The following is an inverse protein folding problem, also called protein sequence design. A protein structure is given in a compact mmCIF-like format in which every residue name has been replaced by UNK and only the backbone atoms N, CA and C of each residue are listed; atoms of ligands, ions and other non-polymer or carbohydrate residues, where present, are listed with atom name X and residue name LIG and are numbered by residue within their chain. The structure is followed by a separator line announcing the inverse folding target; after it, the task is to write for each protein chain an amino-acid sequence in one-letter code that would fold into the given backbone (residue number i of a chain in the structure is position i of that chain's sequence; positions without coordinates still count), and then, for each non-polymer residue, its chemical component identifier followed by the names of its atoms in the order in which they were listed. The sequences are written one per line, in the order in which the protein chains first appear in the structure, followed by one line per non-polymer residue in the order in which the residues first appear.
data_IF_642541184278
#
_entry.id   IF_642541184278
#
_cell.length_a   1.000
_cell.length_b   1.000
_cell.length_c   1.000
_cell.angle_alpha   90.00
_cell.angle_beta   90.00
_cell.angle_gamma   90.00
#
_symmetry.space_group_name_H-M   'P 1'
#
loop_
_entity.id
_entity.type
_entity.pdbx_description
1 polymer ?
#
# COMPACT_ATOMS: atom_id res chain seq x y z
N UNK A 1 -19.08 22.55 -0.76
CA UNK A 1 -18.61 21.66 -0.17
C UNK A 1 -17.74 20.79 -0.87
N UNK A 2 -16.26 20.82 -0.02
CA UNK A 2 -14.86 20.03 -1.13
C UNK A 2 -15.88 18.33 -1.10
N UNK A 3 -15.50 18.05 -1.97
CA UNK A 3 -16.04 16.73 -1.99
C UNK A 3 -14.75 15.68 -1.54
N UNK A 4 -15.51 15.15 -0.17
CA UNK A 4 -13.86 14.35 0.19
C UNK A 4 -14.08 13.20 0.07
N UNK A 5 -12.99 12.82 -0.97
CA UNK A 5 -12.99 11.53 -1.53
C UNK A 5 -11.53 10.36 -0.86
N UNK A 6 -11.73 10.06 0.13
CA UNK A 6 -10.31 10.03 0.87
C UNK A 6 -9.97 8.63 0.02
N UNK A 7 -8.93 8.66 -0.56
CA UNK A 7 -8.40 7.54 -1.34
C UNK A 7 -8.07 5.96 -0.40
N UNK A 8 -7.74 6.57 0.98
CA UNK A 8 -7.71 5.63 1.98
C UNK A 8 -8.63 5.80 2.80
N UNK A 9 -9.41 5.22 3.21
CA UNK A 9 -10.92 4.56 4.09
C UNK A 9 -9.48 4.81 5.98
N UNK A 10 -10.37 5.21 6.67
CA UNK A 10 -9.67 5.45 8.05
C UNK A 10 -9.34 4.26 8.90
N UNK A 11 -9.94 3.00 8.16
CA UNK A 11 -9.49 2.08 8.99
C UNK A 11 -8.18 1.49 8.30
N UNK A 12 -7.71 2.04 7.13
CA UNK A 12 -6.72 1.60 6.64
C UNK A 12 -5.82 2.15 7.64
N UNK A 13 -4.51 1.40 7.86
CA UNK A 13 -3.41 2.20 8.55
C UNK A 13 -1.85 1.23 7.87
N UNK A 14 -1.13 1.84 7.98
CA UNK A 14 0.32 1.74 7.61
C UNK A 14 1.14 1.46 9.20
N UNK A 15 1.17 0.55 9.80
CA UNK A 15 1.82 0.51 10.83
C UNK A 15 3.83 0.08 11.27
N UNK A 16 4.08 0.08 10.04
CA UNK A 16 5.68 0.44 10.08
C UNK A 16 6.49 0.57 8.40
N UNK A 17 7.27 1.12 8.08
CA UNK A 17 8.15 0.98 7.28
C UNK A 17 9.76 1.11 7.50
N UNK A 18 10.24 0.03 7.02
CA UNK A 18 11.59 -0.50 6.28
C UNK A 18 12.20 -0.61 5.81
N UNK A 19 13.30 -0.18 5.26
CA UNK A 19 14.02 -0.14 3.94
C UNK A 19 15.31 -0.86 3.93
N UNK A 20 15.48 -1.60 3.02
CA UNK A 20 17.04 -2.31 3.55
C UNK A 20 16.99 -3.16 1.69
N UNK A 21 18.14 -2.61 0.74
CA UNK A 21 18.64 -3.42 -0.18
C UNK A 21 17.65 -2.36 -1.33
N UNK A 22 17.02 -1.45 -1.12
CA UNK A 22 16.74 -0.67 -1.95
C UNK A 22 15.02 -0.50 -1.85
N UNK A 23 14.34 -1.42 -1.19
CA UNK A 23 13.36 -2.30 -1.06
C UNK A 23 12.51 -1.67 0.33
N UNK A 24 11.73 -0.76 0.01
CA UNK A 24 10.68 -0.78 1.41
C UNK A 24 9.83 -1.62 1.44
N UNK A 25 9.67 -2.18 2.91
CA UNK A 25 9.10 -2.98 3.39
C UNK A 25 7.80 -2.31 4.08
N UNK A 26 6.39 -2.26 3.75
CA UNK A 26 5.31 -1.55 4.41
C UNK A 26 4.65 -2.29 5.01
N UNK A 27 3.98 -2.41 6.35
CA UNK A 27 3.36 -3.79 6.98
C UNK A 27 2.10 -2.86 7.05
N UNK A 28 1.06 -2.92 6.41
CA UNK A 28 -0.12 -2.84 6.10
C UNK A 28 -1.23 -3.84 7.23
N UNK A 29 -2.22 -3.26 7.03
CA UNK A 29 -3.22 -4.03 8.23
C UNK A 29 -4.29 -4.67 7.19
N UNK A 30 -5.35 -5.26 7.98
CA UNK A 30 -6.49 -6.29 6.77
C UNK A 30 -6.99 -5.24 6.41
N UNK A 31 -7.81 -4.18 6.71
CA UNK A 31 -8.37 -3.58 5.97
C UNK A 31 -7.93 -2.86 4.64
N UNK A 32 -6.68 -2.80 4.02
CA UNK A 32 -5.82 -2.49 3.43
C UNK A 32 -6.04 -3.68 2.56
N UNK A 33 -5.44 -5.19 3.20
CA UNK A 33 -5.10 -5.84 1.81
C UNK A 33 -6.82 -6.84 1.37
N UNK A 34 -7.60 -6.24 2.25
CA UNK A 34 -9.09 -6.78 1.72
C UNK A 34 -9.59 -6.29 0.42
N UNK A 35 -8.48 -4.65 0.27
CA UNK A 35 -9.31 -3.71 -0.80
C UNK A 35 -10.32 -2.82 -1.05
N UNK A 36 -10.96 -3.03 -0.10
CA UNK A 36 -11.94 -2.20 -0.21
C UNK A 36 -12.62 -1.14 -1.18
N UNK A 37 -13.18 -0.91 -1.74
CA UNK A 37 -13.64 0.14 -2.97
C UNK A 37 -13.49 0.00 -4.38
N UNK A 38 -13.37 -1.21 -4.96
CA UNK A 38 -13.35 -1.77 -6.04
C UNK A 38 -11.63 -1.27 -6.49
N UNK A 39 -11.50 -1.83 -7.66
CA UNK A 39 -10.52 -2.34 -8.42
C UNK A 39 -9.57 -0.61 -9.01
N UNK A 40 -10.43 0.06 -9.68
CA UNK A 40 -10.05 1.81 -9.47
C UNK A 40 -9.10 2.15 -8.24
N UNK A 41 -10.08 2.20 -7.02
CA UNK A 41 -9.58 2.43 -5.52
C UNK A 41 -8.55 2.27 -4.85
N UNK A 42 -8.68 0.81 -5.19
CA UNK A 42 -7.20 0.01 -4.88
C UNK A 42 -6.00 0.11 -5.50
N UNK A 43 -6.12 0.38 -7.35
CA UNK A 43 -5.25 0.90 -8.04
C UNK A 43 -4.28 1.67 -7.56
N UNK A 44 -5.42 2.94 -7.18
CA UNK A 44 -5.04 4.37 -6.98
C UNK A 44 -4.21 4.07 -5.50
N UNK A 45 -4.81 3.99 -4.43
CA UNK A 45 -3.79 3.02 -2.84
C UNK A 45 -2.45 2.83 -3.01
N UNK A 46 -2.57 1.59 -3.91
CA UNK A 46 -1.34 1.35 -4.16
C UNK A 46 -0.27 1.90 -4.85
N UNK A 47 -0.66 2.23 -6.01
CA UNK A 47 0.30 3.52 -6.80
C UNK A 47 0.25 4.87 -5.98
N UNK A 48 -0.86 5.38 -5.03
CA UNK A 48 -0.27 6.48 -4.04
C UNK A 48 1.08 5.94 -3.26
N UNK A 49 1.41 4.94 -2.56
CA UNK A 49 1.92 4.11 -1.18
C UNK A 49 3.01 4.05 -3.01
N UNK A 50 3.39 3.51 -3.79
CA UNK A 50 4.51 2.77 -4.27
C UNK A 50 5.21 4.09 -5.01
N UNK A 51 4.54 5.49 -5.63
CA UNK A 51 4.74 6.27 -6.28
C UNK A 51 5.30 7.50 -4.91
N UNK A 52 5.07 7.33 -4.08
CA UNK A 52 5.63 7.79 -2.75
C UNK A 52 6.87 7.44 -2.08
N UNK A 53 6.68 6.40 -2.23
CA UNK A 53 8.06 5.71 -1.44
C UNK A 53 9.20 5.37 -2.40
N UNK A 54 9.06 5.50 -3.65
CA UNK A 54 10.29 5.90 -5.27
C UNK A 54 10.31 7.04 -5.39
N UNK A 55 9.78 7.98 -4.61
CA UNK A 55 10.01 9.27 -4.89
C UNK A 55 11.80 9.73 -4.14
N UNK A 56 11.88 9.06 -3.24
CA UNK A 56 13.30 8.97 -2.38
C UNK A 56 14.26 7.92 -3.19
N UNK A 57 15.17 8.67 -3.52
CA UNK A 57 16.32 8.20 -5.01
C UNK A 57 17.43 6.59 -4.34
N UNK A 58 16.65 6.23 -2.62
CA UNK A 58 17.26 5.03 -2.46
C UNK A 58 16.57 3.70 -1.79
N UNK A 59 14.79 3.98 -2.86
CA UNK A 59 14.03 3.20 -2.43
C UNK A 59 13.50 3.07 -4.23
N UNK A 60 13.21 1.49 -4.41
CA UNK A 60 13.47 1.26 -6.13
C UNK A 60 11.78 0.48 -5.95
N UNK A 61 11.51 0.02 -4.94
CA UNK A 61 10.18 -0.33 -4.81
C UNK A 61 9.42 -0.58 -3.75
N UNK A 62 9.14 -1.45 -3.58
CA UNK A 62 7.89 -1.60 -2.54
C UNK A 62 6.80 -3.15 -2.14
N UNK A 63 7.36 -3.21 -0.73
CA UNK A 63 6.99 -4.76 -0.67
C UNK A 63 5.62 -4.78 0.21
N UNK A 64 4.42 -4.72 0.10
CA UNK A 64 3.76 -4.96 1.23
C UNK A 64 3.80 -6.27 2.33
N UNK A 65 3.22 -5.97 3.17
CA UNK A 65 3.79 -7.36 4.44
C UNK A 65 2.25 -6.97 5.37
N UNK A 66 2.02 -8.29 5.70
CA UNK A 66 1.28 -8.09 7.02
C UNK A 66 0.88 -9.13 8.09
N UNK A 67 1.03 -8.59 9.21
CA UNK A 67 1.83 -10.03 9.90
C UNK A 67 3.22 -10.18 10.18
N UNK A 68 3.96 -9.48 9.01
CA UNK A 68 5.33 -10.01 8.85
C UNK A 68 5.28 -10.96 7.88
N UNK A 69 4.07 -10.72 7.14
CA UNK A 69 4.14 -12.08 6.44
C UNK A 69 4.22 -11.08 4.53
N UNK A 70 4.54 -11.78 3.95
CA UNK A 70 4.57 -10.93 2.78
C UNK A 70 2.90 -10.95 2.03
N UNK A 71 2.10 -10.24 1.91
CA UNK A 71 1.24 -9.98 1.47
C UNK A 71 1.05 -10.09 -0.64
N UNK A 72 0.52 -11.42 -1.20
CA UNK A 72 0.41 -11.71 -2.43
C UNK A 72 -0.57 -11.21 -3.32
N UNK A 73 -1.28 -10.35 -2.60
CA UNK A 73 -2.72 -9.80 -3.53
C UNK A 73 -3.11 -8.90 -2.49
N UNK A 74 -3.48 -7.70 -3.06
CA UNK A 74 -4.32 -6.66 -2.78
C UNK A 74 -6.02 -6.79 -3.25
N UNK A 75 -6.77 -6.57 -2.92
CA UNK A 75 -7.73 -6.81 -3.57
C UNK A 75 -8.33 -7.88 -4.47
N UNK A 76 -8.22 -7.28 -5.83
CA UNK A 76 -7.97 -8.42 -7.13
C UNK A 76 -6.82 -8.32 -7.83
N UNK A 77 -5.91 -7.45 -7.17
CA UNK A 77 -4.64 -7.22 -7.68
C UNK A 77 -3.19 -8.39 -7.01
N UNK A 78 -2.88 -8.82 -7.70
CA UNK A 78 -1.32 -9.58 -7.52
C UNK A 78 -0.34 -8.90 -7.38
N UNK A 79 0.73 -9.07 -6.03
CA UNK A 79 1.62 -7.91 -5.83
C UNK A 79 2.79 -8.44 -6.41
N UNK A 80 3.05 -9.70 -6.79
CA UNK A 80 4.55 -10.56 -7.72
C UNK A 80 4.94 -9.90 -8.58
#
# INVERSE_FOLDING_TARGET
RAQKYPVFSKDIEITSVTVKDGIASVEVNDAFVKGNGGDLTVKLQMAAIVNTLTSFDNINGVLFVNNGKKVPTVGSFDTK
#
